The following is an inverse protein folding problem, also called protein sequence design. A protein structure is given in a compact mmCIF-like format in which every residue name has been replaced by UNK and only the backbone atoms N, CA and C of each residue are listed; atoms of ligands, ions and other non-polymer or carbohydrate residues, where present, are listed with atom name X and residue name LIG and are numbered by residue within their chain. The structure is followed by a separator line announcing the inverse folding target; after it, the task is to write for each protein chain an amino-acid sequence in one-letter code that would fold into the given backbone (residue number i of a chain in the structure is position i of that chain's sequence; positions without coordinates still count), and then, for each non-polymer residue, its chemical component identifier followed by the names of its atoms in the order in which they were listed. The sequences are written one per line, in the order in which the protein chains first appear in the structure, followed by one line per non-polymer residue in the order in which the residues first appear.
data_IF_514393160015
#
_entry.id   IF_514393160015
#
_cell.length_a   1.000
_cell.length_b   1.000
_cell.length_c   1.000
_cell.angle_alpha   90.00
_cell.angle_beta   90.00
_cell.angle_gamma   90.00
#
_symmetry.space_group_name_H-M   'P 1'
#
loop_
_entity.id
_entity.type
_entity.pdbx_description
1 polymer ?
#
# COMPACT_ATOMS: atom_id res chain seq x y z
N UNK A 1 -47.36 8.03 19.27
CA UNK A 1 -46.27 8.77 20.09
C UNK A 1 -45.17 7.67 20.00
N UNK A 2 -43.78 8.36 18.95
CA UNK A 2 -42.92 7.33 18.45
C UNK A 2 -41.29 7.62 19.75
N UNK A 3 -41.85 7.01 20.67
CA UNK A 3 -40.18 7.18 21.33
C UNK A 3 -38.88 6.78 20.69
N UNK A 4 -38.16 7.56 21.14
CA UNK A 4 -36.98 7.37 20.11
C UNK A 4 -35.92 7.56 21.14
N UNK A 5 -35.35 5.67 21.28
CA UNK A 5 -34.31 5.88 22.03
C UNK A 5 -32.92 5.91 21.53
N UNK A 6 -32.00 6.58 22.71
CA UNK A 6 -30.54 6.51 22.08
C UNK A 6 -30.14 4.63 21.90
N UNK A 7 -29.18 5.08 20.86
CA UNK A 7 -28.67 3.37 20.36
C UNK A 7 -27.47 2.93 21.55
N UNK A 8 -27.64 1.73 22.26
CA UNK A 8 -26.29 1.48 23.15
C UNK A 8 -25.42 1.64 22.90
N UNK A 9 -24.98 1.44 21.62
CA UNK A 9 -23.54 2.11 21.55
C UNK A 9 -23.10 4.04 21.52
N UNK A 10 -23.73 4.33 21.23
CA UNK A 10 -23.71 5.75 21.19
C UNK A 10 -23.28 6.67 22.69
N UNK A 11 -23.66 5.79 23.88
CA UNK A 11 -23.27 6.12 25.18
C UNK A 11 -21.93 5.42 25.72
N UNK A 12 -21.17 4.95 24.77
CA UNK A 12 -20.08 4.17 24.98
C UNK A 12 -18.73 5.09 23.65
N UNK A 13 -19.53 5.83 22.69
CA UNK A 13 -18.50 6.43 22.44
C UNK A 13 -17.68 7.47 23.00
N UNK A 14 -16.26 7.23 23.03
CA UNK A 14 -15.67 8.14 23.58
C UNK A 14 -15.32 9.23 22.10
N UNK A 15 -14.99 10.45 22.60
CA UNK A 15 -14.35 11.28 21.45
C UNK A 15 -12.93 10.60 20.94
N UNK A 16 -12.54 10.89 19.56
CA UNK A 16 -11.15 10.36 19.13
C UNK A 16 -10.37 11.27 20.03
N UNK A 17 -9.19 10.29 20.13
CA UNK A 17 -7.99 11.18 20.70
C UNK A 17 -7.57 12.30 19.80
N UNK A 18 -7.37 13.30 20.15
CA UNK A 18 -6.77 14.78 19.71
C UNK A 18 -5.57 14.62 18.70
N UNK A 19 -6.37 14.73 17.83
CA UNK A 19 -4.96 14.88 16.29
C UNK A 19 -4.38 16.18 16.34
N UNK A 20 -2.88 16.31 16.44
CA UNK A 20 -2.06 17.57 15.70
C UNK A 20 -1.97 17.92 14.46
N UNK A 21 -2.29 18.97 13.61
CA UNK A 21 -1.68 19.14 12.43
C UNK A 21 -0.16 18.65 12.01
N UNK A 22 0.16 17.98 11.01
CA UNK A 22 1.55 17.83 10.46
C UNK A 22 1.56 18.67 9.68
N UNK A 23 2.35 19.44 9.69
CA UNK A 23 3.16 20.72 8.22
C UNK A 23 3.35 19.70 7.24
N UNK A 24 2.68 19.61 6.05
CA UNK A 24 2.99 19.15 4.70
C UNK A 24 4.40 20.23 4.03
N UNK A 25 5.37 19.63 3.99
CA UNK A 25 6.54 19.91 3.22
C UNK A 25 6.34 19.47 1.92
N UNK A 26 6.08 19.99 0.62
CA UNK A 26 5.88 19.72 -0.44
C UNK A 26 7.08 19.58 -0.95
N UNK A 27 7.87 18.50 -1.50
CA UNK A 27 8.77 18.26 -2.37
C UNK A 27 9.50 19.09 -3.35
N UNK A 28 10.26 19.41 -3.44
CA UNK A 28 11.11 20.01 -4.70
C UNK A 28 11.57 19.34 -5.64
N UNK A 29 11.40 19.67 -7.10
CA UNK A 29 12.49 19.32 -7.77
C UNK A 29 14.11 19.69 -7.94
N UNK A 30 15.08 18.67 -7.60
CA UNK A 30 16.67 19.44 -8.15
C UNK A 30 16.49 19.29 -9.37
N UNK A 31 17.47 20.40 -10.26
CA UNK A 31 17.44 20.94 -11.49
C UNK A 31 17.97 19.91 -12.01
N UNK A 32 19.61 19.52 -11.54
CA UNK A 32 20.50 18.65 -11.65
C UNK A 32 19.98 17.72 -12.41
N UNK A 33 19.48 16.53 -11.00
CA UNK A 33 19.32 15.42 -11.30
C UNK A 33 17.88 14.70 -11.44
N UNK A 34 17.03 15.91 -11.25
CA UNK A 34 15.21 15.87 -11.68
C UNK A 34 14.98 14.92 -11.11
N UNK A 35 15.27 14.83 -9.53
CA UNK A 35 15.10 13.60 -8.19
C UNK A 35 14.17 14.86 -7.41
N UNK A 36 12.87 14.13 -6.82
CA UNK A 36 12.12 15.09 -5.96
C UNK A 36 13.30 14.66 -4.46
N UNK A 37 13.52 16.02 -4.11
CA UNK A 37 13.93 16.08 -2.59
C UNK A 37 13.12 16.86 -1.42
N UNK A 38 12.96 16.27 -0.76
CA UNK A 38 12.42 16.87 0.61
C UNK A 38 13.20 17.77 1.54
N UNK A 39 12.92 18.74 1.63
CA UNK A 39 13.63 19.90 2.65
C UNK A 39 13.04 20.42 3.85
N UNK A 40 14.12 20.31 5.16
CA UNK A 40 13.56 20.44 6.56
C UNK A 40 13.08 21.86 6.55
N UNK A 41 12.13 22.87 7.97
CA UNK A 41 12.47 23.76 8.55
C UNK A 41 13.77 24.31 8.59
N UNK A 42 14.66 23.28 8.26
CA UNK A 42 16.12 24.48 8.56
C UNK A 42 17.05 23.90 7.35
N UNK A 43 16.21 23.95 6.42
CA UNK A 43 17.07 23.75 4.39
C UNK A 43 18.16 22.50 4.70
N UNK A 44 17.94 21.62 5.64
CA UNK A 44 18.83 20.34 4.95
C UNK A 44 17.42 19.18 4.60
N UNK A 45 18.07 18.29 3.49
CA UNK A 45 17.68 17.67 2.79
C UNK A 45 17.61 16.38 4.02
N UNK A 46 16.17 15.93 3.49
CA UNK A 46 15.98 14.41 3.97
C UNK A 46 16.00 13.48 2.93
N UNK A 47 16.68 12.35 3.44
CA UNK A 47 16.93 11.13 2.75
C UNK A 47 15.50 10.92 2.83
N UNK A 48 15.14 9.96 2.18
CA UNK A 48 13.85 9.00 1.38
C UNK A 48 14.44 7.67 1.66
N UNK A 49 13.95 7.08 2.56
CA UNK A 49 14.55 5.75 2.26
C UNK A 49 14.01 4.99 1.52
N UNK A 50 14.80 3.78 0.84
CA UNK A 50 14.85 3.52 -0.40
C UNK A 50 13.63 2.57 0.28
N UNK A 51 12.29 2.63 -0.49
CA UNK A 51 10.81 1.98 -0.59
C UNK A 51 11.43 0.56 -1.41
N UNK A 52 11.38 -0.76 -0.49
CA UNK A 52 11.55 -1.80 -1.49
C UNK A 52 10.22 -2.19 -1.87
N UNK A 53 9.83 -2.25 -3.18
CA UNK A 53 8.41 -2.90 -3.96
C UNK A 53 8.43 -4.59 -3.44
N UNK A 54 7.47 -4.30 -2.55
CA UNK A 54 6.81 -5.68 -2.63
C UNK A 54 6.31 -5.99 -3.62
N UNK A 55 6.93 -8.07 -3.94
CA UNK A 55 6.59 -8.37 -4.69
C UNK A 55 5.56 -9.68 -3.88
N UNK A 56 4.30 -9.37 -4.19
CA UNK A 56 3.43 -10.16 -3.70
C UNK A 56 4.02 -11.56 -4.58
N UNK A 57 3.86 -12.69 -3.93
CA UNK A 57 4.33 -13.64 -4.41
C UNK A 57 2.59 -14.44 -4.77
N UNK A 58 2.33 -14.95 -5.56
CA UNK A 58 1.38 -15.27 -6.00
C UNK A 58 1.58 -17.00 -5.55
N UNK A 59 0.29 -17.30 -4.74
CA UNK A 59 0.06 -18.99 -4.57
C UNK A 59 -0.60 -19.68 -5.65
N UNK A 60 0.07 -20.64 -6.53
CA UNK A 60 -0.28 -21.39 -7.40
C UNK A 60 -2.00 -21.79 -6.72
N UNK A 61 -2.52 -22.05 -7.90
CA UNK A 61 -4.37 -22.17 -7.65
C UNK A 61 -3.89 -23.39 -8.74
N UNK A 62 -3.86 -24.75 -7.87
CA UNK A 62 -4.11 -26.13 -8.53
C UNK A 62 -5.89 -26.46 -8.59
N UNK A 63 -6.29 -25.47 -9.69
CA UNK A 63 -7.34 -26.86 -9.96
C UNK A 63 -7.75 -28.12 -10.79
N UNK A 64 -8.19 -29.08 -9.92
CA UNK A 64 -8.34 -30.39 -9.99
C UNK A 64 -9.63 -30.35 -11.40
N UNK A 65 -9.59 -31.25 -12.13
CA UNK A 65 -11.16 -31.23 -13.37
C UNK A 65 -11.82 -31.98 -11.92
N UNK A 66 -13.13 -31.39 -12.57
CA UNK A 66 -14.34 -32.22 -12.12
C UNK A 66 -14.67 -33.62 -13.25
N UNK A 67 -15.50 -34.18 -12.48
CA UNK A 67 -16.02 -35.62 -13.21
C UNK A 67 -16.24 -35.45 -14.29
N UNK A 68 -16.25 -34.30 -15.13
CA UNK A 68 -17.24 -33.67 -16.52
C UNK A 68 -15.83 -34.25 -17.76
N UNK A 69 -16.68 -35.06 -18.37
CA UNK A 69 -16.28 -35.26 -19.87
C UNK A 69 -15.83 -34.29 -20.89
N UNK A 70 -14.45 -33.66 -20.72
CA UNK A 70 -14.46 -32.39 -21.27
C UNK A 70 -12.52 -32.05 -21.04
N UNK A 71 -11.58 -31.49 -21.94
CA UNK A 71 -10.30 -31.57 -22.28
C UNK A 71 -9.71 -30.76 -20.79
N UNK A 72 -9.29 -32.15 -20.15
CA UNK A 72 -7.94 -31.75 -18.73
C UNK A 72 -7.24 -30.48 -19.42
N UNK A 73 -6.83 -30.13 -17.87
CA UNK A 73 -5.68 -29.03 -17.80
C UNK A 73 -5.09 -27.86 -18.45
N UNK A 74 -6.65 -26.69 -17.82
CA UNK A 74 -5.71 -25.84 -17.47
C UNK A 74 -5.14 -25.31 -16.87
N UNK A 75 -3.79 -25.58 -16.79
CA UNK A 75 -2.87 -24.76 -15.60
C UNK A 75 -2.65 -23.25 -15.84
N UNK A 76 -3.19 -22.74 -15.19
CA UNK A 76 -3.02 -21.10 -15.08
C UNK A 76 -1.68 -20.70 -15.39
N UNK A 77 -0.85 -21.67 -15.53
CA UNK A 77 0.87 -21.00 -15.99
C UNK A 77 0.88 -19.96 -16.83
N UNK A 78 0.01 -18.86 -15.90
CA UNK A 78 0.30 -17.46 -16.68
C UNK A 78 1.38 -16.58 -16.21
N UNK A 79 2.57 -16.74 -16.75
CA UNK A 79 4.03 -16.05 -16.82
C UNK A 79 4.73 -15.89 -15.49
N UNK A 80 5.83 -16.75 -15.48
CA UNK A 80 6.46 -15.78 -14.29
C UNK A 80 7.01 -14.54 -14.63
N UNK A 81 5.99 -13.32 -13.95
CA UNK A 81 6.67 -11.94 -14.02
C UNK A 81 7.59 -11.98 -13.21
N UNK A 82 8.85 -11.83 -13.94
CA UNK A 82 10.11 -11.09 -13.50
C UNK A 82 10.03 -9.68 -12.98
N UNK A 83 10.55 -8.99 -12.24
CA UNK A 83 10.91 -7.58 -11.57
C UNK A 83 11.99 -7.20 -10.90
N UNK A 84 12.84 -6.59 -11.42
CA UNK A 84 14.37 -6.14 -11.00
C UNK A 84 14.34 -5.84 -9.35
N UNK A 85 15.01 -6.43 -8.43
CA UNK A 85 15.41 -5.97 -6.90
C UNK A 85 16.34 -4.79 -7.41
N UNK A 86 15.82 -3.20 -7.83
CA UNK A 86 17.08 -2.26 -7.43
C UNK A 86 17.44 -2.87 -5.89
N UNK A 87 19.12 -3.21 -6.26
CA UNK A 87 19.77 -2.80 -4.88
C UNK A 87 20.45 -1.47 -5.29
N UNK A 88 19.94 -0.43 -4.44
CA UNK A 88 20.46 0.52 -4.69
C UNK A 88 22.01 0.35 -3.79
N UNK A 89 23.03 0.38 -4.34
CA UNK A 89 24.11 0.37 -3.47
C UNK A 89 24.80 1.95 -3.83
N UNK A 90 24.45 2.97 -3.05
CA UNK A 90 25.30 3.98 -2.78
C UNK A 90 25.53 4.56 -1.58
#
# INVERSE_FOLDING_TARGET
MTETFTPWGAGRMEPYAATVAVPQIPPAIDPETQIAVIVDAHGRTVAMAGHGTSTSGLTPTTTTPGDGSGPGGATDADSQESYDQDKSSG
#
